data_IF_151445855091
#
_entry.id   IF_151445855091
#
_cell.length_a   1.000
_cell.length_b   1.000
_cell.length_c   1.000
_cell.angle_alpha   90.00
_cell.angle_beta   90.00
_cell.angle_gamma   90.00
#
_symmetry.space_group_name_H-M   'P 1'
#
loop_
_entity.id
_entity.type
_entity.pdbx_description
1 polymer ?
#
# COMPACT_ATOMS: atom_id res chain seq x y z
N UNK A 1 -6.40 -28.30 14.31
CA UNK A 1 -6.90 -26.76 14.78
C UNK A 1 -5.71 -26.40 15.30
N UNK A 2 -4.92 -26.03 14.21
CA UNK A 2 -3.37 -25.57 14.59
C UNK A 2 -2.65 -25.10 13.46
N UNK A 3 -3.00 -23.82 12.98
CA UNK A 3 -2.43 -23.25 11.56
C UNK A 3 -2.75 -21.19 11.77
N UNK A 4 -2.72 -20.64 13.17
CA UNK A 4 -3.16 -19.28 13.22
C UNK A 4 -1.77 -18.61 13.52
N UNK A 5 -0.98 -19.50 14.25
CA UNK A 5 -0.03 -18.65 15.49
C UNK A 5 1.20 -18.49 14.21
N UNK A 6 1.42 -18.87 13.01
CA UNK A 6 2.73 -18.00 12.52
C UNK A 6 2.89 -17.32 11.57
N UNK A 7 1.63 -16.55 11.30
CA UNK A 7 1.61 -15.49 10.16
C UNK A 7 2.52 -14.35 10.22
N UNK A 8 2.57 -13.90 10.98
CA UNK A 8 3.39 -12.22 11.04
C UNK A 8 5.24 -12.37 11.76
N UNK A 9 5.73 -13.58 11.84
CA UNK A 9 6.97 -13.23 12.26
C UNK A 9 7.18 -11.50 11.91
N UNK A 10 7.84 -10.45 12.28
CA UNK A 10 7.92 -9.69 12.04
C UNK A 10 9.67 -9.84 11.86
N UNK A 11 10.28 -9.17 10.79
CA UNK A 11 11.60 -9.52 10.44
C UNK A 11 12.55 -8.29 11.43
N UNK A 12 12.66 -8.09 12.74
CA UNK A 12 13.57 -7.31 13.52
C UNK A 12 14.35 -7.04 12.80
N UNK A 13 15.42 -7.91 12.20
CA UNK A 13 16.71 -7.45 11.31
C UNK A 13 16.38 -6.29 10.60
N UNK A 14 14.95 -5.94 10.05
CA UNK A 14 15.05 -5.09 9.02
C UNK A 14 14.68 -3.90 9.61
N UNK A 15 14.07 -3.95 11.05
CA UNK A 15 13.67 -2.77 11.51
C UNK A 15 14.62 -2.12 11.85
N UNK A 16 16.17 -2.48 12.53
CA UNK A 16 17.41 -2.04 12.78
C UNK A 16 17.92 -0.80 11.73
N UNK A 17 17.41 -1.69 10.58
CA UNK A 17 18.33 -1.36 9.12
C UNK A 17 18.19 0.04 8.92
N UNK A 18 16.78 0.39 9.10
CA UNK A 18 16.23 1.18 8.89
C UNK A 18 15.45 2.17 9.53
N UNK A 19 15.65 2.96 10.16
CA UNK A 19 15.11 4.33 11.13
C UNK A 19 14.33 5.30 10.61
N UNK A 20 12.77 4.89 10.25
CA UNK A 20 11.48 5.12 9.91
C UNK A 20 10.88 5.99 10.36
N UNK A 21 10.19 7.27 10.83
CA UNK A 21 9.98 8.12 11.63
C UNK A 21 8.22 8.51 11.06
N UNK A 22 7.26 8.65 11.21
CA UNK A 22 6.28 9.22 10.35
C UNK A 22 5.71 10.71 11.07
N UNK A 23 5.16 11.70 10.31
CA UNK A 23 5.38 13.12 10.53
C UNK A 23 3.67 13.04 9.88
N UNK A 24 3.65 14.72 10.70
CA UNK A 24 1.78 15.42 10.33
C UNK A 24 2.33 15.59 8.83
N UNK A 25 3.65 16.13 8.49
CA UNK A 25 4.05 16.71 7.28
C UNK A 25 4.02 15.32 6.18
N UNK A 26 4.38 14.08 6.61
CA UNK A 26 4.41 12.91 5.51
C UNK A 26 3.23 12.39 4.82
N UNK A 27 2.20 12.94 5.97
CA UNK A 27 1.00 12.64 5.73
C UNK A 27 0.35 13.84 4.53
N UNK A 28 0.81 15.44 4.92
CA UNK A 28 0.03 16.76 4.38
C UNK A 28 0.40 16.48 2.70
N UNK A 29 1.72 15.84 2.57
CA UNK A 29 2.20 15.32 1.35
C UNK A 29 1.36 14.57 0.60
N UNK A 30 0.60 14.00 1.28
CA UNK A 30 -0.20 12.30 0.23
C UNK A 30 -1.72 13.35 0.06
N UNK A 31 -1.84 14.06 0.68
CA UNK A 31 -2.99 14.58 0.61
C UNK A 31 -4.06 14.76 -1.12
N UNK A 32 -2.82 15.51 -2.26
CA UNK A 32 -3.35 15.47 -3.15
C UNK A 32 -3.69 14.20 -3.91
N UNK A 33 -2.92 13.22 -3.28
CA UNK A 33 -3.17 11.94 -4.22
C UNK A 33 -3.96 10.66 -3.28
N UNK A 34 -5.01 11.25 -2.38
CA UNK A 34 -5.61 10.59 -1.46
C UNK A 34 -6.85 10.09 -2.53
N UNK A 35 -7.30 10.52 -2.90
CA UNK A 35 -8.25 9.86 -4.11
C UNK A 35 -7.92 8.56 -4.90
N UNK A 36 -6.96 9.12 -5.49
CA UNK A 36 -5.93 7.42 -5.81
C UNK A 36 -5.24 6.49 -4.75
N UNK A 37 -4.87 7.04 -3.69
CA UNK A 37 -4.80 6.41 -2.40
C UNK A 37 -5.86 5.00 -2.17
N UNK A 38 -7.11 6.27 -2.21
CA UNK A 38 -8.43 5.14 -1.55
C UNK A 38 -8.87 4.28 -2.53
N UNK A 39 -8.40 4.92 -3.93
CA UNK A 39 -8.59 3.24 -4.30
C UNK A 39 -7.65 2.60 -4.86
N UNK A 40 -6.85 2.40 -4.05
CA UNK A 40 -5.55 1.24 -3.74
C UNK A 40 -5.96 0.76 -2.75
N UNK A 41 -6.57 1.29 -1.81
CA UNK A 41 -7.13 0.97 -0.73
C UNK A 41 -8.19 -0.12 -0.92
N UNK A 42 -9.18 0.01 -1.60
CA UNK A 42 -10.55 -0.55 -2.25
C UNK A 42 -9.96 -1.67 -2.33
N UNK A 43 -9.14 -1.74 -3.68
CA UNK A 43 -7.98 -2.71 -4.19
C UNK A 43 -7.58 -3.60 -3.05
N UNK A 44 -6.99 -3.31 -2.30
CA UNK A 44 -5.90 -4.29 -1.19
C UNK A 44 -7.30 -4.65 -0.22
N UNK A 45 -8.42 -4.15 0.26
CA UNK A 45 -9.37 -4.58 1.19
C UNK A 45 -9.98 -5.60 0.37
N UNK A 46 -10.32 -5.43 -0.90
CA UNK A 46 -10.86 -6.34 -1.85
C UNK A 46 -9.93 -7.61 -1.68
N UNK A 47 -8.93 -7.79 -1.99
CA UNK A 47 -7.77 -8.42 -2.10
C UNK A 47 -7.25 -9.46 -0.92
N UNK A 48 -7.72 -8.40 -0.11
CA UNK A 48 -7.84 -9.00 1.55
C UNK A 48 -8.96 -9.92 1.83
N UNK A 49 -9.97 -9.61 1.48
CA UNK A 49 -11.13 -10.33 1.64
C UNK A 49 -11.31 -11.56 0.83
N UNK A 50 -10.65 -11.74 -1.14
CA UNK A 50 -10.77 -12.59 -1.51
C UNK A 50 -9.75 -14.00 -0.83
N UNK A 51 -9.04 -13.31 0.29
CA UNK A 51 -8.07 -14.29 0.67
C UNK A 51 -8.51 -14.87 2.30
N UNK A 52 -9.30 -14.28 3.34
CA UNK A 52 -9.76 -14.59 4.13
C UNK A 52 -11.42 -14.84 3.98
N UNK A 53 -12.16 -14.68 2.97
CA UNK A 53 -13.41 -14.95 2.82
C UNK A 53 -14.31 -14.82 3.97
N UNK A 54 -14.16 -14.33 4.59
CA UNK A 54 -14.88 -14.26 6.15
C UNK A 54 -15.68 -13.02 5.60
N UNK A 55 -16.81 -13.12 5.98
CA UNK A 55 -18.28 -11.90 6.39
C UNK A 55 -17.81 -10.80 7.55
N UNK A 56 -17.50 -11.49 8.17
CA UNK A 56 -17.22 -10.39 9.31
C UNK A 56 -15.88 -9.64 9.24
N UNK A 57 -14.88 -10.59 8.84
CA UNK A 57 -13.87 -9.21 8.23
C UNK A 57 -13.79 -8.40 7.15
N UNK A 58 -14.91 -8.59 5.90
CA UNK A 58 -15.35 -7.91 5.26
C UNK A 58 -15.87 -6.65 5.54
N UNK A 59 -16.40 -6.75 6.40
CA UNK A 59 -17.05 -5.03 7.54
C UNK A 59 -15.68 -4.80 8.25
N UNK A 60 -15.42 -4.75 8.50
CA UNK A 60 -13.53 -4.46 8.92
C UNK A 60 -12.49 -3.68 7.79
N UNK A 61 -13.13 -4.18 6.80
CA UNK A 61 -12.56 -3.97 5.48
C UNK A 61 -12.86 -2.85 4.45
N UNK A 62 -14.21 -3.22 4.52
CA UNK A 62 -15.44 -2.15 3.93
C UNK A 62 -16.68 -1.75 4.26
N UNK A 63 -17.23 -0.40 3.71
CA UNK A 63 -18.39 0.48 4.14
C UNK A 63 -19.12 -0.94 3.45
N UNK A 64 -20.06 -0.89 3.59
CA UNK A 64 -21.04 -1.34 2.90
C UNK A 64 -22.16 -0.65 1.60
N UNK A 65 -22.55 -0.99 0.92
CA UNK A 65 -22.84 -0.04 -0.02
C UNK A 65 -24.09 0.71 0.23
N UNK A 66 -23.85 2.23 0.61
CA UNK A 66 -24.65 3.33 0.10
C UNK A 66 -23.80 4.54 0.15
N UNK A 67 -22.48 5.07 0.14
CA UNK A 67 -22.25 5.88 0.60
C UNK A 67 -22.65 7.39 -0.66
N UNK A 68 -23.46 7.96 -0.32
CA UNK A 68 -24.00 8.86 -1.06
C UNK A 68 -23.16 9.70 -1.17
N UNK A 69 -21.94 10.12 -1.22
CA UNK A 69 -20.50 11.81 -1.49
C UNK A 69 -21.46 12.54 -2.30
N UNK A 70 -21.36 13.53 -2.09
CA UNK A 70 -21.56 15.10 -3.32
C UNK A 70 -19.87 14.91 -3.66
N UNK A 71 -20.03 14.83 -5.34
CA UNK A 71 -18.70 15.32 -5.69
C UNK A 71 -17.98 13.65 -5.76
N UNK A 72 -18.95 12.39 -5.43
CA UNK A 72 -17.73 11.04 -5.48
C UNK A 72 -18.05 10.50 -6.90
N UNK A 73 -18.48 11.22 -8.27
CA UNK A 73 -18.35 11.07 -9.36
C UNK A 73 -17.12 10.42 -9.64
N UNK A 74 -15.91 10.50 -10.01
CA UNK A 74 -14.65 10.52 -9.77
C UNK A 74 -14.94 8.64 -9.26
N UNK A 75 -15.31 8.66 -7.84
CA UNK A 75 -15.08 7.04 -7.32
C UNK A 75 -15.99 6.04 -7.73
N UNK A 76 -17.03 6.60 -7.92
CA UNK A 76 -18.74 5.73 -8.74
C UNK A 76 -17.89 5.31 -10.16
N UNK A 77 -17.28 6.12 -10.83
CA UNK A 77 -16.60 5.86 -12.47
C UNK A 77 -15.88 4.63 -12.19
N UNK A 78 -14.70 4.81 -11.36
CA UNK A 78 -13.80 3.61 -10.75
C UNK A 78 -13.97 2.15 -10.27
N UNK A 79 -15.58 2.30 -9.77
CA UNK A 79 -15.98 0.92 -9.93
C UNK A 79 -16.10 0.10 -11.05
N UNK A 80 -15.20 -0.28 -11.03
CA UNK A 80 -14.78 -1.23 -12.17
C UNK A 80 -14.21 -2.71 -11.52
N UNK A 81 -15.72 -3.33 -11.60
CA UNK A 81 -15.76 -5.03 -10.44
C UNK A 81 -16.12 -4.99 -9.55
N UNK A 82 -16.47 -4.20 -8.87
CA UNK A 82 -17.49 -4.25 -7.44
C UNK A 82 -16.66 -4.16 -6.74
N UNK A 83 -15.77 -3.00 -6.10
CA UNK A 83 -15.11 -2.50 -5.50
C UNK A 83 -15.75 -1.65 -4.65
N UNK A 84 -15.79 -2.09 -3.27
CA UNK A 84 -16.67 -1.35 -2.39
C UNK A 84 -15.89 -0.08 -1.61
N UNK A 85 -16.34 0.68 -0.92
CA UNK A 85 -15.63 1.82 -0.27
C UNK A 85 -14.65 1.38 0.76
N UNK A 86 -12.94 1.41 1.03
CA UNK A 86 -12.67 1.19 1.76
C UNK A 86 -13.09 1.43 3.32
N UNK A 87 -12.64 0.68 4.23
CA UNK A 87 -12.26 1.30 5.43
C UNK A 87 -11.82 2.49 5.89
N UNK A 88 -11.64 3.58 6.60
CA UNK A 88 -10.73 4.61 7.01
C UNK A 88 -9.40 3.93 7.26
N UNK A 89 -9.41 2.60 8.75
CA UNK A 89 -7.70 2.13 9.01
C UNK A 89 -7.39 1.99 7.88
N UNK A 90 -8.14 1.28 6.47
CA UNK A 90 -7.74 0.21 5.38
C UNK A 90 -6.88 1.51 4.60
N UNK A 91 -7.48 2.29 4.74
CA UNK A 91 -6.97 3.64 3.98
C UNK A 91 -5.69 4.26 4.38
N UNK A 92 -5.81 4.42 5.67
CA UNK A 92 -4.78 4.88 6.90
C UNK A 92 -3.59 3.83 6.58
N UNK A 93 -3.63 2.52 6.65
CA UNK A 93 -2.29 1.81 6.21
C UNK A 93 -2.20 1.52 4.89
N UNK A 94 -2.72 1.76 3.81
CA UNK A 94 -2.16 2.32 2.30
C UNK A 94 -1.22 3.36 2.70
N UNK A 95 -1.87 4.46 3.12
CA UNK A 95 -1.15 6.06 3.23
C UNK A 95 -0.02 5.46 3.61
N UNK A 96 -0.02 5.09 4.78
CA UNK A 96 1.51 5.05 5.53
C UNK A 96 2.14 3.95 4.77
N UNK A 97 1.83 2.89 4.56
CA UNK A 97 2.82 1.59 3.10
C UNK A 97 3.32 2.36 2.50
N UNK A 98 2.84 4.19 1.74
CA UNK A 98 3.22 4.47 0.58
C UNK A 98 4.26 5.71 1.08
N UNK A 99 3.99 6.06 2.56
CA UNK A 99 4.85 7.32 2.85
C UNK A 99 6.18 6.45 3.24
N UNK A 100 6.24 5.30 3.95
CA UNK A 100 7.26 4.23 4.49
C UNK A 100 7.54 3.92 2.77
N UNK A 101 7.65 3.67 1.92
CA UNK A 101 8.48 3.49 0.66
C UNK A 101 8.76 4.77 -0.24
N UNK A 102 8.02 5.65 0.14
CA UNK A 102 8.79 7.16 -0.12
C UNK A 102 9.96 7.65 0.75
N UNK A 103 10.25 7.05 1.58
CA UNK A 103 11.44 7.35 2.80
C UNK A 103 12.13 6.27 2.35
N UNK A 104 12.06 4.98 1.90
CA UNK A 104 12.33 4.01 1.97
C UNK A 104 13.27 4.22 0.40
N UNK A 105 12.95 5.44 -0.50
CA UNK A 105 13.61 5.84 -1.54
C UNK A 105 14.10 6.77 -1.43
N UNK A 106 14.21 7.40 -0.14
CA UNK A 106 15.01 9.05 -0.49
C UNK A 106 16.43 8.62 -0.46
N UNK A 107 17.13 9.49 -0.69
CA UNK A 107 18.97 9.70 -0.71
C UNK A 107 19.08 8.82 0.16
N UNK A 108 18.82 8.80 1.77
CA UNK A 108 19.12 8.49 2.78
C UNK A 108 19.22 6.60 2.84
N UNK A 109 18.17 5.89 2.09
CA UNK A 109 17.71 4.91 2.36
C UNK A 109 17.76 4.18 0.96
N UNK A 110 17.63 4.52 -0.04
CA UNK A 110 17.19 4.26 -1.57
C UNK A 110 18.44 2.89 -1.92
N UNK A 111 20.15 3.09 -1.43
CA UNK A 111 21.08 2.41 -2.22
C UNK A 111 20.77 0.83 -1.30
N UNK A 112 20.68 1.12 0.29
CA UNK A 112 20.33 -0.35 1.19
C UNK A 112 19.05 -0.81 0.85
N UNK A 113 18.08 -0.32 0.39
CA UNK A 113 16.72 -0.50 0.21
C UNK A 113 16.70 -1.53 -1.32
N UNK A 114 17.55 -0.69 -2.08
CA UNK A 114 17.53 -1.26 -3.55
C UNK A 114 18.45 -2.76 -3.37
N UNK A 115 19.60 -2.92 -2.69
CA UNK A 115 20.25 -3.76 -2.63
C UNK A 115 19.79 -5.21 -1.76
N UNK A 116 18.46 -4.95 -0.92
CA UNK A 116 17.67 -6.16 -0.38
C UNK A 116 16.98 -6.83 -1.26
N UNK A 117 17.04 -7.94 -0.68
CA UNK A 117 16.86 -9.63 -1.68
C UNK A 117 15.49 -9.37 -1.77
N UNK A 118 14.59 -9.04 -0.87
CA UNK A 118 13.06 -8.90 -0.60
C UNK A 118 12.37 -7.91 -0.27
N UNK A 119 12.27 -6.55 -1.01
CA UNK A 119 11.66 -4.94 -0.74
C UNK A 119 10.65 -5.17 -0.45
N UNK A 120 9.71 -5.93 -0.55
CA UNK A 120 8.40 -6.57 -0.04
C UNK A 120 8.16 -7.13 1.38
N UNK A 121 9.34 -7.76 1.49
CA UNK A 121 9.44 -8.05 3.07
C UNK A 121 9.63 -6.93 3.79
N UNK A 122 10.55 -5.81 3.59
CA UNK A 122 11.11 -5.03 4.17
C UNK A 122 9.58 -4.06 4.47
N UNK A 123 9.17 -3.77 3.14
CA UNK A 123 7.79 -2.66 3.01
C UNK A 123 7.04 -2.98 4.07
N UNK A 124 7.01 -4.28 4.15
CA UNK A 124 5.63 -4.86 5.11
C UNK A 124 6.08 -4.98 6.32
N UNK A 125 7.55 -5.32 7.05
CA UNK A 125 7.66 -5.25 8.49
C UNK A 125 7.55 -4.30 9.14
N UNK A 126 8.52 -2.77 8.47
CA UNK A 126 8.63 -1.25 8.94
C UNK A 126 6.73 -1.23 8.71
N UNK A 127 5.88 -1.17 7.59
CA UNK A 127 4.13 -0.69 8.01
C UNK A 127 4.27 -1.33 9.04
N UNK A 128 4.38 -2.70 9.27
CA UNK A 128 3.67 -2.96 10.57
C UNK A 128 3.90 -2.89 11.77
N UNK A 129 5.16 -2.37 11.82
CA UNK A 129 5.69 -1.69 13.26
C UNK A 129 5.17 -0.74 13.31
N UNK A 130 4.96 0.31 12.33
CA UNK A 130 4.48 1.69 12.66
C UNK A 130 2.89 1.62 12.85
N UNK A 131 2.06 0.80 12.17
CA UNK A 131 0.56 0.93 12.28
C UNK A 131 -0.28 -0.72 13.71
N UNK A 132 0.79 -1.31 13.93
CA UNK A 132 0.69 -2.14 14.95
C UNK A 132 -0.14 -1.40 16.67
N UNK A 133 0.46 -0.22 16.54
CA UNK A 133 -0.15 0.47 17.80
C UNK A 133 -1.34 1.09 17.57
N UNK A 134 -2.19 1.09 16.71
CA UNK A 134 -3.24 1.97 16.11
C UNK A 134 -4.74 1.25 15.17
N UNK A 135 -4.10 0.14 15.37
CA UNK A 135 -4.92 -0.99 14.68
C UNK A 135 -6.37 -1.24 15.53
N UNK A 136 -7.56 -0.53 15.72
CA UNK A 136 -8.90 -0.53 16.59
C UNK A 136 -9.21 -2.25 15.74
N UNK A 137 -9.15 -3.08 15.54
CA UNK A 137 -9.90 -4.27 14.83
C UNK A 137 -10.29 -5.24 16.40
N UNK A 138 -11.29 -5.98 16.13
CA UNK A 138 -11.46 -6.91 17.12
C UNK A 138 -11.16 -8.51 16.38
N UNK A 139 -10.86 -9.18 17.21
CA UNK A 139 -10.80 -11.10 16.75
C UNK A 139 -11.81 -11.25 16.29
N UNK A 140 -12.06 -11.94 14.69
CA UNK A 140 -13.58 -11.86 13.91
C UNK A 140 -14.11 -13.38 14.75
N UNK A 141 -15.32 -13.51 14.30
CA UNK A 141 -15.76 -14.93 14.87
C UNK A 141 -15.40 -16.21 14.38
N UNK A 142 -14.93 -16.10 13.10
CA UNK A 142 -13.73 -17.24 12.59
C UNK A 142 -12.56 -16.91 13.27
N UNK A 143 -12.24 -16.67 13.70
CA UNK A 143 -10.50 -15.95 14.30
C UNK A 143 -9.52 -15.86 14.19
N UNK A 144 -9.86 -14.80 13.13
CA UNK A 144 -9.28 -14.00 12.42
C UNK A 144 -8.51 -13.07 13.40
N UNK A 145 -7.31 -12.72 13.44
CA UNK A 145 -6.62 -11.74 14.09
C UNK A 145 -6.64 -9.76 13.33
N UNK A 146 -6.32 -9.33 14.18
CA UNK A 146 -6.35 -7.67 13.68
C UNK A 146 -5.14 -8.11 12.59
N UNK A 147 -4.00 -8.77 13.32
CA UNK A 147 -2.61 -8.78 12.69
C UNK A 147 -2.77 -9.01 11.26
N UNK A 148 -3.64 -10.48 11.41
CA UNK A 148 -3.47 -11.21 10.01
C UNK A 148 -4.35 -10.38 8.96
N UNK A 149 -5.36 -10.08 9.48
CA UNK A 149 -6.08 -9.28 8.77
C UNK A 149 -5.17 -7.81 8.15
N UNK A 150 -4.49 -7.19 8.50
CA UNK A 150 -3.68 -6.30 8.07
C UNK A 150 -2.57 -6.55 7.37
N UNK A 151 -2.03 -7.95 7.77
CA UNK A 151 -1.06 -8.03 7.00
C UNK A 151 -1.55 -8.67 5.39
N UNK A 152 -2.72 -9.27 5.05
CA UNK A 152 -3.05 -9.55 3.64
C UNK A 152 -3.60 -8.12 3.12
N UNK A 153 -4.12 -6.95 3.72
CA UNK A 153 -4.43 -5.46 3.44
C UNK A 153 -2.54 -4.84 2.81
N UNK A 154 -1.78 -5.10 4.08
CA UNK A 154 -0.43 -4.53 3.21
C UNK A 154 0.31 -5.18 2.56
N UNK A 155 0.00 -6.67 2.51
CA UNK A 155 0.71 -7.35 1.74
C UNK A 155 0.04 -7.46 0.24
N UNK A 156 -1.30 -6.96 -0.06
CA UNK A 156 -1.68 -6.39 -1.43
C UNK A 156 -0.99 -5.13 -1.98
N UNK A 157 -1.17 -4.12 -0.66
CA UNK A 157 -0.11 -2.71 -0.85
C UNK A 157 0.55 -2.49 -1.57
N UNK A 158 1.93 -3.54 -0.51
CA UNK A 158 3.24 -3.66 -0.90
C UNK A 158 3.49 -4.04 -2.52
N UNK A 159 2.74 -4.85 -2.73
CA UNK A 159 2.49 -5.65 -4.23
C UNK A 159 2.39 -4.81 -5.76
N UNK A 160 1.56 -3.57 -4.59
CA UNK A 160 0.78 -2.87 -5.65
C UNK A 160 1.67 -1.37 -6.18
N UNK A 161 2.11 -1.50 -4.42
CA UNK A 161 3.16 0.25 -4.50
C UNK A 161 4.50 0.01 -5.59
N UNK A 162 5.23 -1.45 -5.17
CA UNK A 162 6.59 -1.79 -6.24
C UNK A 162 6.24 -1.89 -7.34
N UNK A 163 5.20 -2.72 -7.83
CA UNK A 163 5.14 -2.62 -8.80
C UNK A 163 4.99 -1.47 -9.77
N UNK A 164 3.98 -0.61 -9.16
CA UNK A 164 3.84 1.09 -9.77
C UNK A 164 4.69 2.00 -9.43
N UNK A 165 6.01 1.58 -8.89
CA UNK A 165 7.24 1.93 -8.83
C UNK A 165 7.98 1.62 -10.14
N UNK A 166 7.97 0.37 -10.22
CA UNK A 166 9.03 0.37 -11.21
C UNK A 166 8.23 0.18 -12.25
N UNK A 167 6.74 0.01 -13.16
CA UNK A 167 6.19 0.82 -13.69
C UNK A 167 6.63 2.40 -14.31
N UNK A 168 6.33 2.90 -13.49
CA UNK A 168 6.86 4.37 -13.29
C UNK A 168 7.98 4.89 -13.54
N UNK A 169 9.12 3.92 -12.97
CA UNK A 169 10.51 4.07 -13.40
C UNK A 169 11.02 3.63 -15.08
N UNK A 170 10.05 2.69 -15.56
CA UNK A 170 10.22 2.47 -16.95
C UNK A 170 9.81 3.39 -17.75
N UNK A 171 8.52 3.62 -17.39
CA UNK A 171 8.06 4.70 -18.36
C UNK A 171 8.49 6.13 -18.47
N UNK A 172 9.83 6.55 -17.48
CA UNK A 172 10.37 7.76 -17.20
C UNK A 172 11.99 7.23 -18.23
N UNK A 173 12.33 6.12 -18.12
CA UNK A 173 13.60 5.12 -19.29
C UNK A 173 13.04 5.43 -20.36
N UNK A 174 11.97 4.85 -20.81
CA UNK A 174 11.04 5.00 -22.24
C UNK A 174 10.79 6.66 -23.08
N UNK A 175 10.72 7.23 -21.82
CA UNK A 175 9.86 9.00 -22.46
C UNK A 175 11.81 9.55 -22.86
N UNK A 176 12.50 9.21 -21.21
CA UNK A 176 14.63 9.67 -21.97
C UNK A 176 14.90 9.10 -22.82
N UNK A 177 14.65 8.18 -23.81
CA UNK A 177 15.38 7.37 -24.39
C UNK A 177 14.45 7.90 -25.80
N UNK A 178 13.16 8.66 -25.93
CA UNK A 178 12.49 8.66 -26.54
C UNK A 178 13.22 10.38 -27.33
N UNK A 179 12.84 11.03 -25.89
CA UNK A 179 13.72 12.53 -26.34
C UNK A 179 15.18 12.67 -26.25
N UNK A 180 16.03 11.38 -26.10
CA UNK A 180 17.81 11.67 -27.12
C UNK A 180 17.39 10.91 -28.45
N UNK A 181 16.91 10.30 -28.42
CA UNK A 181 16.41 9.71 -29.93
C UNK A 181 15.83 10.64 -30.77
N UNK A 182 14.72 11.26 -30.42
CA UNK A 182 14.85 12.84 -30.98
C UNK A 182 15.82 13.97 -31.37
N UNK A 183 16.83 14.32 -30.14
CA UNK A 183 17.30 15.23 -30.10
C UNK A 183 18.66 14.71 -31.16
N UNK A 184 19.05 13.67 -31.23
CA UNK A 184 20.17 13.00 -32.28
C UNK A 184 19.41 12.80 -33.81
N UNK A 185 18.49 12.81 -33.78
CA UNK A 185 17.86 13.25 -35.28
C UNK A 185 17.88 14.78 -35.43
N UNK A 186 17.37 15.87 -34.50
CA UNK A 186 17.78 16.70 -34.90
C UNK A 186 19.14 17.73 -35.02
N UNK A 187 20.13 17.37 -35.20
CA UNK A 187 21.46 17.32 -35.13
C UNK A 187 22.27 16.79 -36.11
N UNK A 188 21.76 16.33 -36.84
CA UNK A 188 21.78 16.19 -38.19
C UNK A 188 21.07 17.10 -39.10
N UNK A 189 21.95 18.44 -39.61
CA UNK A 189 21.92 18.72 -40.78
C UNK A 189 23.37 19.80 -41.15
#
# INVERSE_FOLDING_TARGET
MEAAADAVAVNNAVLDDFEIELTDQDYDMKVPNLPAITYVAGYCAHAAFKKLSCMACKESLMLDDDIEVEGGELIKSMTRGGLKFPQPAIVNAVVTAEIVLDKLRSEQHAQQFHALPNQKEALLALTHDLINNNVDFDVCENGHSPQLVMHYVLSAAANTLLNNLCKRKNDQLVVEKAARDTLLVGVGL
#
